data_IF_839842299964
#
_entry.id   IF_839842299964
#
_cell.length_a   1.000
_cell.length_b   1.000
_cell.length_c   1.000
_cell.angle_alpha   90.00
_cell.angle_beta   90.00
_cell.angle_gamma   90.00
#
_symmetry.space_group_name_H-M   'P 1'
#
loop_
_entity.id
_entity.type
_entity.pdbx_description
1 polymer ?
#
# COMPACT_ATOMS: atom_id res chain seq x y z
N UNK A 1 -11.17 -55.16 33.54
CA UNK A 1 -9.90 -54.14 33.59
C UNK A 1 -9.26 -53.59 32.54
N UNK A 2 -9.14 -54.13 31.20
CA UNK A 2 -8.44 -53.90 30.47
C UNK A 2 -9.49 -52.31 29.61
N UNK A 3 -10.69 -52.49 29.67
CA UNK A 3 -11.62 -52.02 28.79
C UNK A 3 -11.57 -50.09 29.13
N UNK A 4 -11.38 -50.12 30.59
CA UNK A 4 -11.28 -48.64 31.33
C UNK A 4 -10.46 -48.14 31.14
N UNK A 5 -8.93 -48.69 31.39
CA UNK A 5 -7.36 -48.67 30.40
C UNK A 5 -7.54 -47.72 29.33
N UNK A 6 -8.00 -48.79 28.33
CA UNK A 6 -8.03 -48.38 27.24
C UNK A 6 -8.85 -47.01 27.03
N UNK A 7 -9.65 -46.97 27.29
CA UNK A 7 -10.72 -45.54 27.20
C UNK A 7 -9.86 -44.54 27.85
N UNK A 8 -9.47 -44.69 29.06
CA UNK A 8 -8.44 -43.54 29.86
C UNK A 8 -7.56 -43.55 28.69
N UNK A 9 -6.71 -44.51 27.88
CA UNK A 9 -5.47 -43.59 27.21
C UNK A 9 -6.13 -43.19 25.59
N UNK A 10 -7.46 -43.59 25.47
CA UNK A 10 -8.11 -42.87 24.37
C UNK A 10 -7.93 -41.23 24.79
N UNK A 11 -9.04 -41.34 25.75
CA UNK A 11 -9.18 -40.14 26.50
C UNK A 11 -7.76 -38.86 26.06
N UNK A 12 -6.68 -39.39 26.98
CA UNK A 12 -5.55 -38.65 26.91
C UNK A 12 -4.86 -38.70 25.62
N UNK A 13 -5.00 -39.33 24.60
CA UNK A 13 -4.56 -39.00 23.54
C UNK A 13 -5.81 -37.99 22.57
N UNK A 14 -6.75 -38.06 23.05
CA UNK A 14 -7.72 -37.04 22.33
C UNK A 14 -7.59 -35.75 22.93
N UNK A 15 -7.35 -35.19 23.99
CA UNK A 15 -6.52 -34.35 24.52
C UNK A 15 -5.37 -33.82 24.47
N UNK A 16 -4.92 -34.78 24.16
CA UNK A 16 -3.43 -34.20 23.70
C UNK A 16 -3.86 -34.02 22.20
N UNK A 17 -4.41 -34.68 21.42
CA UNK A 17 -4.80 -34.04 19.80
C UNK A 17 -5.19 -32.69 19.79
N UNK A 18 -6.21 -32.49 20.96
CA UNK A 18 -6.90 -31.00 20.53
C UNK A 18 -5.62 -30.11 21.17
N UNK A 19 -4.84 -29.90 21.84
CA UNK A 19 -4.07 -29.21 22.28
C UNK A 19 -2.82 -29.28 21.14
N UNK A 20 -1.99 -30.43 19.96
CA UNK A 20 -1.43 -29.92 19.64
C UNK A 20 -2.17 -29.09 18.24
N UNK A 21 -3.45 -29.62 18.49
CA UNK A 21 -4.03 -29.18 17.45
C UNK A 21 -4.43 -27.44 17.42
N UNK A 22 -4.64 -26.84 18.74
CA UNK A 22 -4.87 -25.53 18.70
C UNK A 22 -3.06 -24.64 18.36
N UNK A 23 -1.97 -25.49 18.85
CA UNK A 23 -0.67 -25.19 18.58
C UNK A 23 -0.44 -25.36 16.96
N UNK A 24 -0.38 -25.90 16.35
CA UNK A 24 -0.69 -25.81 14.85
C UNK A 24 -1.70 -24.79 14.60
N UNK A 25 -2.79 -24.36 14.75
CA UNK A 25 -3.56 -23.63 13.98
C UNK A 25 -2.79 -22.00 14.77
N UNK A 26 -2.54 -21.81 15.61
CA UNK A 26 -1.60 -20.55 16.46
C UNK A 26 0.18 -20.74 15.81
N UNK A 27 0.59 -21.53 15.51
CA UNK A 27 1.61 -21.59 14.28
C UNK A 27 0.74 -20.61 12.73
N UNK A 28 -0.27 -21.49 12.32
CA UNK A 28 -0.52 -20.56 11.38
C UNK A 28 -0.87 -19.92 11.09
N UNK A 29 -1.84 -19.34 12.13
CA UNK A 29 -2.26 -17.85 12.41
C UNK A 29 -1.06 -17.27 12.06
N UNK A 30 0.64 -17.49 12.94
CA UNK A 30 1.29 -16.54 12.95
C UNK A 30 1.92 -16.32 11.30
N UNK A 31 1.81 -17.45 10.59
CA UNK A 31 2.99 -17.65 9.26
C UNK A 31 1.65 -16.76 8.52
N UNK A 32 0.39 -16.85 8.52
CA UNK A 32 -0.64 -16.36 7.70
C UNK A 32 -0.38 -14.57 7.84
N UNK A 33 -0.44 -14.19 9.04
CA UNK A 33 0.30 -12.95 8.96
C UNK A 33 1.68 -12.47 8.49
N UNK A 34 2.42 -13.20 8.96
CA UNK A 34 3.93 -13.09 8.22
C UNK A 34 3.53 -12.61 6.47
N UNK A 35 3.36 -14.01 5.91
CA UNK A 35 2.90 -13.43 5.07
C UNK A 35 1.91 -12.47 4.14
N UNK A 36 0.98 -11.88 4.78
CA UNK A 36 0.38 -10.76 3.97
C UNK A 36 0.95 -9.53 4.43
N UNK A 37 2.23 -9.66 5.44
CA UNK A 37 3.01 -8.20 5.75
C UNK A 37 4.51 -8.25 4.35
N UNK A 38 4.31 -9.97 4.04
CA UNK A 38 5.31 -9.67 2.91
C UNK A 38 4.74 -9.27 1.58
N UNK A 39 3.42 -9.77 1.21
CA UNK A 39 2.16 -9.51 -0.19
C UNK A 39 2.06 -7.79 -0.01
N UNK A 40 2.12 -7.18 1.04
CA UNK A 40 1.54 -6.16 0.73
C UNK A 40 2.79 -5.11 0.67
N UNK A 41 3.94 -5.18 1.48
CA UNK A 41 5.36 -5.03 0.79
C UNK A 41 5.61 -4.99 -0.82
N UNK A 42 5.31 -6.44 -0.58
CA UNK A 42 5.61 -6.57 -2.31
C UNK A 42 4.38 -5.89 -3.18
N UNK A 43 3.51 -5.72 -2.93
CA UNK A 43 2.74 -5.06 -3.75
C UNK A 43 2.89 -3.28 -3.95
N UNK A 44 3.50 -2.52 -2.36
CA UNK A 44 4.46 -1.68 -2.61
C UNK A 44 5.04 -1.19 -3.71
N UNK A 45 6.45 -1.74 -3.51
CA UNK A 45 7.17 -2.25 -3.91
C UNK A 45 6.62 -2.50 -5.89
N UNK A 46 6.05 -3.37 -6.41
CA UNK A 46 5.48 -3.41 -7.57
C UNK A 46 4.78 -2.44 -7.94
N UNK A 47 3.89 -1.50 -7.16
CA UNK A 47 3.40 -0.68 -7.68
C UNK A 47 4.59 1.10 -7.88
N UNK A 48 5.58 1.04 -6.95
CA UNK A 48 6.60 1.95 -7.45
C UNK A 48 6.79 1.43 -8.43
N UNK A 49 7.66 0.45 -9.12
CA UNK A 49 8.20 -0.13 -10.23
C UNK A 49 7.25 0.36 -11.37
N UNK A 50 5.77 -0.43 -11.58
CA UNK A 50 5.03 0.37 -12.31
C UNK A 50 4.70 1.53 -12.51
N UNK A 51 4.71 2.26 -11.52
CA UNK A 51 4.72 3.51 -11.85
C UNK A 51 6.25 4.06 -12.51
N UNK A 52 7.50 4.00 -12.15
CA UNK A 52 8.26 4.03 -12.61
C UNK A 52 8.76 3.41 -14.05
N UNK A 53 8.08 2.26 -14.53
CA UNK A 53 8.33 1.92 -16.25
C UNK A 53 7.37 2.51 -16.66
N UNK A 54 5.92 2.67 -16.86
CA UNK A 54 5.06 3.79 -16.77
C UNK A 54 5.30 4.63 -17.57
N UNK A 55 5.98 5.98 -16.46
CA UNK A 55 6.75 7.21 -16.95
C UNK A 55 8.12 7.03 -17.48
N UNK A 56 8.66 6.08 -17.17
CA UNK A 56 9.86 5.89 -17.88
C UNK A 56 10.19 5.25 -19.62
N UNK A 57 8.19 4.53 -20.10
CA UNK A 57 8.46 3.90 -20.97
C UNK A 57 7.58 4.64 -22.19
N UNK A 58 7.34 5.94 -21.59
CA UNK A 58 6.36 7.02 -22.67
C UNK A 58 6.77 8.00 -22.23
N UNK A 59 8.03 8.82 -23.63
CA UNK A 59 8.09 10.15 -23.98
C UNK A 59 6.66 11.02 -23.29
N UNK A 60 5.30 11.33 -24.01
CA UNK A 60 4.65 11.25 -24.19
C UNK A 60 4.15 11.36 -22.15
N UNK A 61 3.92 10.53 -21.41
CA UNK A 61 3.96 11.14 -20.64
C UNK A 61 4.52 11.12 -19.28
N UNK A 62 6.13 11.30 -19.69
CA UNK A 62 7.18 11.57 -19.19
C UNK A 62 7.06 13.28 -19.22
N UNK A 63 6.86 14.05 -20.83
CA UNK A 63 6.36 15.12 -20.81
C UNK A 63 5.43 15.92 -20.31
N UNK A 64 4.19 15.36 -20.30
CA UNK A 64 3.12 15.63 -19.48
C UNK A 64 2.99 15.56 -18.14
N UNK A 65 3.65 14.40 -17.53
CA UNK A 65 3.85 14.83 -15.80
C UNK A 65 5.23 15.94 -15.51
N UNK A 66 6.02 15.86 -16.22
CA UNK A 66 6.99 17.32 -16.06
C UNK A 66 7.39 18.31 -16.90
N UNK A 67 6.28 18.96 -17.10
CA UNK A 67 6.10 19.79 -17.56
C UNK A 67 5.83 20.85 -16.01
N UNK A 68 6.68 22.08 -16.05
CA UNK A 68 6.70 22.84 -15.35
C UNK A 68 6.19 24.55 -15.29
N UNK A 69 5.78 25.14 -15.00
CA UNK A 69 5.35 26.52 -14.78
C UNK A 69 4.27 26.98 -16.05
N UNK A 70 4.04 27.56 -16.58
CA UNK A 70 3.03 28.71 -17.46
C UNK A 70 2.77 27.46 -18.85
N UNK A 71 3.51 26.56 -19.17
CA UNK A 71 3.45 25.93 -20.40
C UNK A 71 1.82 25.71 -20.34
N UNK A 72 1.32 26.13 -21.34
CA UNK A 72 -0.20 25.95 -21.70
C UNK A 72 -0.04 24.52 -22.10
N UNK A 73 -1.03 23.71 -21.36
CA UNK A 73 -1.63 22.24 -21.83
C UNK A 73 -2.63 22.71 -22.72
N UNK A 74 -3.32 21.68 -23.54
CA UNK A 74 -4.67 21.58 -24.47
C UNK A 74 -5.77 20.99 -23.49
N UNK A 75 -6.35 21.20 -23.40
CA UNK A 75 -7.89 20.47 -22.51
C UNK A 75 -7.74 18.67 -22.51
N UNK A 76 -7.14 18.61 -23.47
CA UNK A 76 -6.62 17.10 -23.77
C UNK A 76 -6.10 16.76 -22.65
N UNK A 77 -4.56 17.16 -22.72
CA UNK A 77 -3.41 17.32 -21.95
C UNK A 77 -3.67 17.40 -20.85
N UNK A 78 -4.38 18.16 -20.15
CA UNK A 78 -5.35 18.47 -18.71
C UNK A 78 -5.25 17.08 -18.15
N UNK A 79 -7.05 16.64 -19.02
CA UNK A 79 -7.35 15.71 -18.82
C UNK A 79 -7.18 14.43 -18.70
N UNK A 80 -5.67 14.16 -19.66
CA UNK A 80 -4.79 13.29 -19.47
C UNK A 80 -3.97 13.13 -18.27
N UNK A 81 -3.62 14.05 -18.06
CA UNK A 81 -2.54 14.63 -16.63
C UNK A 81 -3.03 14.30 -15.50
N UNK A 82 -3.95 14.67 -15.11
CA UNK A 82 -4.77 14.88 -14.32
C UNK A 82 -5.28 13.21 -14.07
N UNK A 83 -5.55 12.21 -15.06
CA UNK A 83 -5.82 11.06 -14.92
C UNK A 83 -4.85 10.22 -14.32
N UNK A 84 -3.76 10.86 -14.79
CA UNK A 84 -2.19 10.34 -14.38
C UNK A 84 -1.91 9.93 -13.34
N UNK A 85 -1.80 11.82 -12.61
CA UNK A 85 -1.61 12.21 -11.35
C UNK A 85 -2.70 11.71 -10.25
N UNK A 86 -4.01 11.43 -11.28
CA UNK A 86 -4.76 10.66 -9.68
C UNK A 86 -4.64 9.22 -9.98
N UNK A 87 -4.18 8.26 -10.31
CA UNK A 87 -4.07 7.01 -10.37
C UNK A 87 -2.81 7.20 -9.71
N UNK A 88 -1.60 8.17 -9.70
CA UNK A 88 -0.70 7.71 -8.64
C UNK A 88 -1.09 8.10 -7.23
N UNK A 89 -1.83 9.18 -7.50
CA UNK A 89 -2.17 9.66 -5.45
C UNK A 89 -3.17 8.71 -5.18
N UNK A 90 -3.66 7.57 -5.79
CA UNK A 90 -4.79 7.23 -5.35
C UNK A 90 -3.43 5.71 -4.77
N UNK A 91 -2.54 5.69 -5.66
CA UNK A 91 -1.26 4.61 -4.99
C UNK A 91 -1.22 5.16 -3.80
N UNK A 92 -0.48 6.41 -3.43
CA UNK A 92 -0.25 6.95 -2.42
C UNK A 92 -0.95 6.80 -1.19
N UNK A 93 -2.27 7.35 -1.09
CA UNK A 93 -3.52 7.14 -0.27
C UNK A 93 -3.63 5.63 0.08
N UNK A 94 -3.62 4.30 -0.77
CA UNK A 94 -3.24 3.08 -0.23
C UNK A 94 -2.42 2.53 0.27
N UNK A 95 -1.21 3.02 0.16
CA UNK A 95 0.38 2.73 0.53
C UNK A 95 0.74 3.67 2.02
N UNK A 96 0.30 4.79 2.08
CA UNK A 96 -0.44 5.75 3.46
C UNK A 96 -1.52 4.49 3.97
N UNK A 97 -2.18 4.40 3.63
CA UNK A 97 -3.34 3.83 4.96
C UNK A 97 -3.14 2.28 5.17
N UNK A 98 -2.17 1.71 4.19
CA UNK A 98 -1.36 0.34 5.03
C UNK A 98 -0.05 0.35 5.97
N UNK A 99 0.10 1.86 5.89
CA UNK A 99 1.31 2.48 7.10
C UNK A 99 0.76 2.66 7.89
N UNK A 100 -0.81 2.65 8.24
CA UNK A 100 -0.80 2.90 9.56
C UNK A 100 -1.06 1.60 10.03
N UNK A 101 -1.27 0.16 8.79
CA UNK A 101 -1.57 -0.68 10.01
C UNK A 101 0.22 -1.79 9.97
N UNK A 102 -0.03 -3.12 11.02
CA UNK A 102 0.92 -3.58 11.05
C UNK A 102 1.48 -4.54 9.48
N UNK A 103 0.63 -4.24 8.28
CA UNK A 103 1.16 -5.18 7.14
C UNK A 103 1.84 -4.11 6.13
N UNK A 104 2.82 -3.37 7.06
CA UNK A 104 4.16 -2.90 6.42
C UNK A 104 5.18 -3.41 6.90
N UNK A 105 5.14 -4.29 8.34
CA UNK A 105 6.05 -4.82 9.03
C UNK A 105 7.07 -4.08 9.50
N UNK A 106 6.85 -2.54 9.34
CA UNK A 106 8.25 -2.12 10.11
C UNK A 106 8.64 -0.82 8.90
N UNK A 107 8.25 -1.86 7.56
CA UNK A 107 8.54 -1.07 5.92
C UNK A 107 7.89 0.87 6.62
N UNK A 108 9.00 1.84 6.66
CA UNK A 108 8.36 3.22 6.32
C UNK A 108 7.73 3.87 5.52
N UNK A 109 6.58 4.69 5.57
CA UNK A 109 6.23 5.16 4.03
C UNK A 109 7.05 5.87 3.71
N UNK A 110 7.82 6.24 2.62
CA UNK A 110 8.79 6.73 1.85
C UNK A 110 8.28 8.34 1.43
N UNK A 111 7.71 8.88 2.87
CA UNK A 111 7.45 10.57 2.60
C UNK A 111 8.65 11.25 1.81
N UNK A 112 9.44 11.46 1.60
CA UNK A 112 10.85 11.72 1.21
C UNK A 112 10.44 11.80 -0.38
N UNK A 113 10.06 10.43 -0.76
CA UNK A 113 9.76 10.14 -2.21
C UNK A 113 8.86 10.90 -2.98
N UNK A 114 8.14 10.90 -1.87
CA UNK A 114 6.39 11.09 -1.79
C UNK A 114 6.31 13.28 -2.35
N UNK A 115 7.20 13.52 -1.62
CA UNK A 115 8.57 15.41 -1.52
C UNK A 115 8.81 15.46 -2.59
N UNK A 116 9.48 14.62 -3.24
CA UNK A 116 10.37 14.86 -4.28
C UNK A 116 9.35 14.67 -5.74
N UNK A 117 8.22 13.82 -5.43
CA UNK A 117 7.47 13.81 -6.77
C UNK A 117 6.73 14.96 -6.74
N UNK A 118 5.97 15.26 -5.61
CA UNK A 118 5.46 16.73 -5.12
C UNK A 118 5.70 17.59 -5.71
N UNK A 119 7.17 17.64 -5.46
CA UNK A 119 7.73 18.85 -6.17
C UNK A 119 8.22 18.84 -7.62
N UNK A 120 8.52 17.63 -8.30
CA UNK A 120 8.77 17.30 -9.84
C UNK A 120 7.67 17.17 -10.65
N UNK A 121 6.47 17.24 -10.07
CA UNK A 121 5.32 16.78 -11.08
C UNK A 121 4.14 18.21 -10.68
N UNK A 122 4.72 19.10 -9.97
CA UNK A 122 4.28 20.33 -9.65
C UNK A 122 2.85 20.24 -9.39
N UNK A 123 2.80 19.47 -8.08
CA UNK A 123 1.08 18.85 -7.53
C UNK A 123 0.80 20.15 -7.34
N UNK A 124 1.40 20.84 -6.64
CA UNK A 124 0.38 21.87 -6.80
C UNK A 124 -0.79 22.76 -7.36
N UNK A 125 -0.10 22.95 -9.09
CA UNK A 125 -1.29 23.07 -9.88
C UNK A 125 -2.16 22.43 -9.75
N UNK A 126 -2.16 21.40 -9.51
CA UNK A 126 -3.71 20.13 -9.80
C UNK A 126 -3.86 19.80 -8.65
N UNK A 127 -3.14 20.07 -7.29
CA UNK A 127 -4.07 19.66 -6.16
C UNK A 127 -5.40 19.88 -5.74
N UNK A 128 -6.06 21.13 -5.78
CA UNK A 128 -7.18 21.75 -5.58
C UNK A 128 -8.24 21.22 -6.35
N UNK A 129 -8.14 20.34 -7.57
CA UNK A 129 -9.14 19.61 -8.22
C UNK A 129 -9.05 17.97 -7.02
N UNK A 130 -7.88 17.38 -7.77
CA UNK A 130 -6.89 15.77 -7.02
C UNK A 130 -7.66 15.99 -5.67
N UNK A 131 -7.46 16.56 -4.64
CA UNK A 131 -7.58 16.32 -3.01
C UNK A 131 -9.29 16.11 -2.68
N UNK A 132 -10.42 16.48 -3.77
CA UNK A 132 -11.41 16.12 -3.71
C UNK A 132 -12.16 14.60 -4.11
N UNK A 133 -11.25 14.16 -4.46
CA UNK A 133 -11.48 12.42 -4.57
C UNK A 133 -11.01 11.20 -3.57
N UNK A 134 -10.05 12.13 -2.99
CA UNK A 134 -9.19 11.66 -1.72
C UNK A 134 -9.94 11.60 -0.12
N UNK A 135 -9.65 10.99 0.80
CA UNK A 135 -9.72 10.68 2.17
C UNK A 135 -9.53 12.11 2.78
N UNK A 136 -9.95 12.93 3.54
CA UNK A 136 -9.98 14.17 4.32
C UNK A 136 -8.18 13.46 5.48
N UNK A 137 -8.64 12.72 5.82
CA UNK A 137 -7.39 12.13 6.63
C UNK A 137 -5.92 12.16 6.03
N UNK A 138 -5.91 11.20 4.86
CA UNK A 138 -4.76 11.64 3.93
C UNK A 138 -4.06 13.14 3.48
N UNK A 139 -5.48 13.44 2.87
CA UNK A 139 -5.22 14.98 2.60
C UNK A 139 -4.47 15.87 3.66
N UNK A 140 -5.16 15.76 4.80
CA UNK A 140 -4.36 16.55 5.95
C UNK A 140 -2.79 15.71 5.97
N UNK A 141 -2.79 14.62 6.03
CA UNK A 141 -1.35 13.82 5.75
C UNK A 141 -0.43 14.62 4.78
N UNK A 142 -1.26 15.20 3.66
CA UNK A 142 -0.54 15.24 2.52
C UNK A 142 -0.23 17.26 2.36
N UNK A 143 -0.86 17.56 3.21
CA UNK A 143 -0.84 18.76 2.97
C UNK A 143 0.48 19.26 4.46
N UNK A 144 0.52 18.25 5.22
CA UNK A 144 1.32 18.83 7.00
C UNK A 144 2.40 18.18 5.93
N UNK A 145 2.71 16.96 5.87
CA UNK A 145 3.69 15.69 5.88
C UNK A 145 4.60 15.97 4.50
N UNK A 146 3.89 16.27 3.25
CA UNK A 146 4.56 16.13 1.79
C UNK A 146 4.49 17.59 1.26
N UNK A 147 3.09 18.49 1.37
CA UNK A 147 3.21 19.80 0.44
C UNK A 147 3.96 20.60 0.98
N UNK A 148 4.86 20.39 2.43
CA UNK A 148 4.93 21.48 3.21
C UNK A 148 7.19 21.72 2.42
#
# INVERSE_FOLDING_TARGET
>A
MDIEKFTHWLTLVANFGVIAGVVFLAYELQQNNELLVQESRYSMLQNQKDWTQFINGSEEVSNLLYVKGNQDLSDIEKDRRFGILLGNIFTWQWEWEQSKTEMLGGTELPVEAFRALWRNFDLERDWPELRLTLRSDFVTFMENEVSN
#
